data_IF_675602013879
#
_entry.id   IF_675602013879
#
_cell.length_a   1.000
_cell.length_b   1.000
_cell.length_c   1.000
_cell.angle_alpha   90.00
_cell.angle_beta   90.00
_cell.angle_gamma   90.00
#
_symmetry.space_group_name_H-M   'P 1'
#
loop_
_entity.id
_entity.type
_entity.pdbx_description
1 polymer ?
#
# COMPACT_ATOMS: atom_id res chain seq x y z
N UNK A 1 -34.58 -10.82 -25.39
CA UNK A 1 -33.60 -9.32 -24.78
C UNK A 1 -33.89 -8.88 -23.10
N UNK A 2 -34.94 -8.82 -23.38
CA UNK A 2 -35.27 -8.00 -22.13
C UNK A 2 -35.27 -8.71 -21.19
N UNK A 3 -36.38 -10.08 -20.77
CA UNK A 3 -36.20 -10.68 -19.95
C UNK A 3 -34.33 -11.18 -18.99
N UNK A 4 -33.68 -11.47 -19.87
CA UNK A 4 -32.35 -11.56 -19.63
C UNK A 4 -31.82 -10.62 -18.77
N UNK A 5 -31.98 -9.42 -19.61
CA UNK A 5 -31.20 -7.88 -19.12
C UNK A 5 -32.32 -7.61 -17.33
N UNK A 6 -33.40 -8.01 -17.50
CA UNK A 6 -34.47 -8.28 -16.39
C UNK A 6 -33.63 -9.33 -15.12
N UNK A 7 -33.09 -10.29 -15.37
CA UNK A 7 -32.92 -11.08 -14.33
C UNK A 7 -31.64 -10.69 -13.91
N UNK A 8 -30.54 -10.12 -14.64
CA UNK A 8 -29.06 -9.85 -14.58
C UNK A 8 -29.30 -8.52 -13.64
N UNK A 9 -30.31 -7.57 -13.54
CA UNK A 9 -30.51 -6.45 -12.86
C UNK A 9 -31.35 -7.32 -11.51
N UNK A 10 -32.04 -7.99 -11.39
CA UNK A 10 -32.29 -9.17 -10.31
C UNK A 10 -31.29 -9.53 -9.46
N UNK A 11 -30.58 -10.22 -10.20
CA UNK A 11 -29.34 -11.18 -9.40
C UNK A 11 -28.53 -10.03 -9.01
N UNK A 12 -28.27 -8.73 -9.46
CA UNK A 12 -27.52 -7.60 -9.09
C UNK A 12 -28.18 -6.78 -7.52
N UNK A 13 -29.43 -6.61 -7.59
CA UNK A 13 -30.02 -6.81 -6.68
C UNK A 13 -30.09 -7.16 -5.18
N UNK A 14 -30.02 -8.56 -5.95
CA UNK A 14 -29.62 -9.36 -4.76
C UNK A 14 -27.61 -9.49 -4.28
N UNK A 15 -27.48 -8.82 -4.61
CA UNK A 15 -25.60 -8.56 -4.41
C UNK A 15 -24.67 -9.58 -4.74
N UNK A 16 -25.42 -10.39 -5.85
CA UNK A 16 -24.72 -11.03 -6.87
C UNK A 16 -23.49 -10.99 -7.70
N UNK A 17 -23.00 -9.73 -7.41
CA UNK A 17 -22.03 -9.46 -8.86
C UNK A 17 -21.68 -7.66 -8.26
N UNK A 18 -20.57 -7.62 -8.75
CA UNK A 18 -20.57 -6.09 -9.02
C UNK A 18 -21.43 -5.40 -10.00
N UNK A 19 -21.63 -4.02 -9.95
CA UNK A 19 -22.57 -3.27 -11.10
C UNK A 19 -21.83 -3.56 -12.28
N UNK A 20 -20.47 -3.25 -12.48
CA UNK A 20 -19.47 -3.38 -13.53
C UNK A 20 -19.68 -4.84 -14.29
N UNK A 21 -19.71 -5.96 -13.60
CA UNK A 21 -20.15 -6.78 -14.06
C UNK A 21 -21.19 -7.10 -14.80
N UNK A 22 -23.10 -6.68 -13.77
CA UNK A 22 -23.55 -6.81 -14.63
C UNK A 22 -24.03 -5.64 -15.81
N UNK A 23 -23.36 -4.72 -15.84
CA UNK A 23 -23.07 -3.35 -17.20
C UNK A 23 -22.79 -4.27 -18.33
N UNK A 24 -21.64 -4.87 -18.19
CA UNK A 24 -20.70 -5.73 -19.04
C UNK A 24 -21.45 -6.62 -19.68
N UNK A 25 -22.63 -7.51 -18.95
CA UNK A 25 -22.80 -8.81 -19.57
C UNK A 25 -24.41 -8.18 -20.02
N UNK A 26 -25.18 -7.25 -19.48
CA UNK A 26 -26.49 -6.47 -20.54
C UNK A 26 -25.93 -6.09 -21.66
N UNK A 27 -24.87 -5.15 -21.59
CA UNK A 27 -24.66 -4.79 -22.82
C UNK A 27 -24.01 -5.59 -23.64
N UNK A 28 -23.57 -6.95 -23.93
CA UNK A 28 -23.14 -8.04 -24.09
C UNK A 28 -24.66 -8.74 -24.91
N UNK A 29 -25.30 -8.78 -24.24
CA UNK A 29 -27.22 -9.38 -24.35
C UNK A 29 -27.42 -8.83 -25.94
N UNK A 30 -27.29 -7.41 -25.04
CA UNK A 30 -28.16 -6.51 -26.36
C UNK A 30 -27.65 -6.77 -27.65
N UNK A 31 -26.36 -6.08 -27.42
CA UNK A 31 -25.41 -6.44 -28.96
C UNK A 31 -25.71 -7.93 -29.38
N UNK A 32 -25.73 -9.38 -29.00
CA UNK A 32 -26.04 -10.45 -29.83
C UNK A 32 -27.27 -10.57 -29.86
N UNK A 33 -28.20 -9.33 -29.65
CA UNK A 33 -29.63 -9.87 -30.00
C UNK A 33 -30.20 -9.36 -30.80
N UNK A 34 -29.80 -8.09 -31.27
CA UNK A 34 -30.30 -6.50 -32.22
C UNK A 34 -29.76 -6.88 -33.43
N UNK A 35 -30.07 -7.15 -34.22
CA UNK A 35 -29.42 -7.26 -36.11
C UNK A 35 -29.21 -6.30 -36.15
N UNK A 36 -28.77 -5.41 -37.14
CA UNK A 36 -28.12 -4.21 -37.74
C UNK A 36 -29.71 -3.58 -38.27
N UNK A 37 -30.92 -4.24 -38.13
CA UNK A 37 -31.78 -3.34 -39.03
C UNK A 37 -33.23 -2.97 -38.06
N UNK A 38 -32.90 -3.10 -37.22
CA UNK A 38 -34.49 -2.64 -36.35
C UNK A 38 -33.64 -0.83 -35.70
N UNK A 39 -34.74 -0.20 -36.19
CA UNK A 39 -34.07 1.25 -35.56
C UNK A 39 -34.36 1.78 -34.65
N UNK A 40 -33.66 0.84 -33.12
CA UNK A 40 -33.43 0.69 -31.88
C UNK A 40 -31.78 1.39 -31.76
N UNK A 41 -31.46 2.27 -31.68
CA UNK A 41 -30.08 2.07 -31.06
C UNK A 41 -29.95 1.14 -30.09
N UNK A 42 -28.56 0.06 -29.89
CA UNK A 42 -28.48 -0.99 -28.93
C UNK A 42 -28.03 0.12 -27.99
N UNK A 43 -27.37 1.36 -28.02
CA UNK A 43 -27.13 2.16 -26.61
C UNK A 43 -28.30 3.08 -26.04
N UNK A 44 -29.18 3.08 -26.47
CA UNK A 44 -30.55 3.79 -26.01
C UNK A 44 -31.17 2.63 -24.82
N UNK A 45 -31.31 1.60 -25.86
CA UNK A 45 -32.10 0.31 -24.57
C UNK A 45 -31.13 0.09 -23.56
N UNK A 46 -29.25 0.23 -24.06
CA UNK A 46 -28.78 -0.13 -22.74
C UNK A 46 -28.52 0.76 -21.68
N UNK A 47 -29.24 1.83 -22.23
CA UNK A 47 -29.32 3.45 -20.82
C UNK A 47 -30.35 3.12 -19.97
N UNK A 48 -31.19 2.28 -20.56
CA UNK A 48 -32.51 1.68 -19.74
C UNK A 48 -32.04 0.97 -18.58
N UNK A 49 -31.53 -0.52 -18.84
CA UNK A 49 -30.75 -0.93 -17.50
C UNK A 49 -29.86 -0.45 -17.22
N UNK A 50 -29.28 0.25 -17.64
CA UNK A 50 -28.07 1.07 -16.49
C UNK A 50 -28.75 1.93 -15.80
N UNK A 51 -29.74 2.28 -16.08
CA UNK A 51 -30.69 3.61 -14.97
C UNK A 51 -31.40 2.63 -14.31
N UNK A 52 -31.40 1.50 -14.00
CA UNK A 52 -31.83 0.46 -13.07
C UNK A 52 -31.08 0.18 -11.98
N UNK A 53 -30.02 0.44 -12.56
CA UNK A 53 -28.73 -0.26 -11.92
C UNK A 53 -28.08 0.74 -11.00
N UNK A 54 -27.89 1.86 -11.31
CA UNK A 54 -28.24 3.19 -10.61
C UNK A 54 -28.75 3.70 -9.74
N UNK A 55 -30.34 3.58 -9.98
CA UNK A 55 -31.45 3.75 -8.76
C UNK A 55 -31.48 2.82 -7.68
N UNK A 56 -31.37 1.78 -8.04
CA UNK A 56 -30.69 0.89 -6.51
C UNK A 56 -29.74 1.34 -5.83
N UNK A 57 -28.60 1.41 -6.59
CA UNK A 57 -27.08 2.06 -6.13
C UNK A 57 -27.35 3.16 -4.71
N UNK A 58 -28.08 3.92 -5.57
CA UNK A 58 -28.57 5.35 -4.90
C UNK A 58 -29.43 5.19 -3.77
N UNK A 59 -30.67 4.09 -3.94
CA UNK A 59 -31.51 3.82 -2.91
C UNK A 59 -30.40 3.13 -1.80
N UNK A 60 -29.73 2.22 -2.09
CA UNK A 60 -28.96 1.61 -1.34
C UNK A 60 -28.04 2.45 -0.42
N UNK A 61 -27.77 3.91 -1.18
CA UNK A 61 -26.52 4.69 -0.42
C UNK A 61 -27.26 5.56 0.56
N UNK A 62 -28.44 5.96 -0.23
CA UNK A 62 -29.29 6.37 0.87
C UNK A 62 -30.05 5.64 1.94
N UNK A 63 -30.65 4.48 2.16
CA UNK A 63 -31.13 3.99 3.26
C UNK A 63 -29.84 3.61 4.16
N UNK A 64 -28.58 3.08 3.82
CA UNK A 64 -27.29 3.31 4.42
C UNK A 64 -27.06 4.57 5.36
N UNK A 65 -27.31 5.92 4.11
CA UNK A 65 -27.32 7.18 5.21
C UNK A 65 -28.75 7.60 6.27
N UNK A 66 -28.97 7.24 5.94
CA UNK A 66 -30.60 6.99 7.03
C UNK A 66 -30.42 6.06 7.99
N UNK A 67 -29.53 4.79 7.55
CA UNK A 67 -29.83 4.15 8.86
C UNK A 67 -28.60 4.74 9.94
N UNK A 68 -27.84 5.38 9.32
CA UNK A 68 -26.49 6.07 10.07
C UNK A 68 -27.22 7.56 10.73
N UNK A 69 -28.14 8.39 10.60
CA UNK A 69 -28.64 9.42 11.27
C UNK A 69 -29.76 8.86 12.71
N UNK A 70 -30.45 7.82 12.23
CA UNK A 70 -31.40 7.17 13.04
C UNK A 70 -30.71 6.43 14.08
N UNK A 71 -29.47 5.96 13.85
CA UNK A 71 -28.37 5.42 15.06
C UNK A 71 -27.75 6.50 15.88
N UNK A 72 -28.06 7.78 15.56
CA UNK A 72 -27.70 8.92 16.28
C UNK A 72 -28.03 9.41 16.89
N UNK A 73 -29.95 9.19 16.67
CA UNK A 73 -30.91 10.24 17.12
C UNK A 73 -31.52 9.26 18.63
N UNK A 74 -31.15 8.16 18.06
CA UNK A 74 -31.42 6.61 19.40
C UNK A 74 -30.75 7.11 20.80
N UNK A 75 -29.56 7.77 20.98
CA UNK A 75 -28.85 7.64 22.16
C UNK A 75 -29.64 8.95 23.41
N UNK A 76 -30.63 9.64 22.84
CA UNK A 76 -30.96 11.09 23.66
C UNK A 76 -31.99 10.38 24.60
N UNK A 77 -31.82 9.55 25.41
CA UNK A 77 -32.87 10.07 26.72
C UNK A 77 -32.17 10.20 27.61
N UNK A 78 -32.92 11.48 28.30
CA UNK A 78 -32.12 12.21 29.36
C UNK A 78 -32.94 11.24 30.57
N UNK A 79 -32.04 11.73 31.84
CA UNK A 79 -33.04 11.96 32.90
C UNK A 79 -32.77 12.81 33.76
N UNK A 80 -34.07 13.76 33.92
CA UNK A 80 -33.66 15.03 34.26
C UNK A 80 -34.23 14.46 35.86
N UNK A 81 -33.53 15.55 36.77
CA UNK A 81 -34.12 15.97 38.05
C UNK A 81 -32.93 16.40 39.20
N UNK A 82 -33.11 17.85 39.44
CA UNK A 82 -33.44 18.81 40.52
C UNK A 82 -32.46 18.81 41.39
N UNK A 83 -31.80 19.70 42.22
CA UNK A 83 -31.76 20.52 43.15
C UNK A 83 -30.38 21.84 43.28
N UNK A 84 -30.36 22.98 42.75
CA UNK A 84 -30.71 24.49 43.88
C UNK A 84 -29.52 24.21 44.71
N UNK A 85 -28.50 24.88 45.10
CA UNK A 85 -28.45 26.79 45.45
C UNK A 85 -27.39 27.04 45.81
N UNK A 86 -27.33 28.52 45.87
CA UNK A 86 -26.15 29.48 45.99
C UNK A 86 -24.47 29.47 46.80
N UNK A 87 -24.00 30.33 46.00
CA UNK A 87 -23.75 31.64 46.69
C UNK A 87 -22.47 32.62 45.73
N UNK A 88 -22.49 33.79 46.33
CA UNK A 88 -22.23 34.99 45.90
C UNK A 88 -20.62 35.71 45.17
N UNK A 89 -20.68 36.71 44.98
CA UNK A 89 -19.59 37.17 44.18
C UNK A 89 -18.31 38.00 45.18
N UNK A 90 -18.20 39.87 44.89
CA UNK A 90 -17.18 40.13 43.43
C UNK A 90 -15.92 40.37 42.89
N UNK A 91 -15.48 41.02 41.73
CA UNK A 91 -15.40 42.00 41.20
C UNK A 91 -13.73 41.96 41.44
N UNK A 92 -12.66 42.74 40.29
CA UNK A 92 -12.68 43.45 39.21
C UNK A 92 -11.77 42.82 38.17
N UNK A 93 -12.57 43.73 37.22
CA UNK A 93 -12.14 44.48 36.25
C UNK A 93 -10.86 44.46 35.63
N UNK A 94 -10.71 44.72 34.57
CA UNK A 94 -10.02 46.02 33.08
C UNK A 94 -10.50 45.05 32.05
N UNK A 95 -10.55 46.20 31.14
CA UNK A 95 -10.87 46.12 29.55
C UNK A 95 -9.60 46.13 28.86
N UNK A 96 -11.00 45.44 27.59
CA UNK A 96 -10.39 46.09 26.60
C UNK A 96 -10.07 45.28 25.00
N UNK A 97 -10.87 44.70 24.11
CA UNK A 97 -11.14 44.58 23.20
C UNK A 97 -11.71 43.70 22.65
N UNK A 98 -13.14 43.88 22.13
CA UNK A 98 -13.73 43.43 21.29
C UNK A 98 -13.86 43.32 19.46
N UNK A 99 -13.43 42.55 18.26
CA UNK A 99 -13.70 41.91 17.61
C UNK A 99 -14.33 41.49 17.73
N UNK A 100 -15.63 41.84 16.81
CA UNK A 100 -17.11 40.42 16.64
C UNK A 100 -16.39 39.23 15.62
N UNK A 101 -16.78 38.60 16.26
CA UNK A 101 -17.16 37.36 15.47
C UNK A 101 -18.49 36.74 15.78
N UNK A 102 -19.21 36.46 14.41
CA UNK A 102 -20.24 35.67 14.69
C UNK A 102 -19.96 34.34 15.68
N UNK A 103 -21.40 33.92 16.00
CA UNK A 103 -21.55 32.82 16.77
C UNK A 103 -21.38 31.58 16.32
N UNK A 104 -20.66 30.79 15.28
CA UNK A 104 -20.19 29.33 14.96
C UNK A 104 -20.22 28.86 16.31
N UNK A 105 -20.91 27.62 16.38
CA UNK A 105 -20.87 26.63 16.81
C UNK A 105 -20.02 26.16 17.91
N UNK A 106 -20.26 25.96 19.18
CA UNK A 106 -18.87 25.61 19.54
C UNK A 106 -18.46 24.38 19.36
N UNK A 107 -17.25 24.65 19.07
CA UNK A 107 -16.34 23.34 18.76
C UNK A 107 -17.07 21.77 19.96
N UNK A 108 -17.49 21.07 19.05
CA UNK A 108 -17.43 20.07 19.88
C UNK A 108 -16.72 19.27 20.95
N UNK A 109 -16.75 19.31 22.40
CA UNK A 109 -15.67 18.78 23.16
C UNK A 109 -15.62 17.27 22.73
N UNK A 110 -13.84 17.26 22.30
CA UNK A 110 -13.79 15.47 22.23
C UNK A 110 -14.22 14.61 22.86
N UNK A 111 -15.09 13.77 22.81
CA UNK A 111 -15.53 12.98 24.23
C UNK A 111 -13.77 12.32 24.84
N UNK A 112 -14.30 12.85 25.91
CA UNK A 112 -12.95 11.64 26.17
C UNK A 112 -12.66 10.46 26.30
N UNK A 113 -11.68 9.90 25.85
CA UNK A 113 -11.80 8.51 25.73
C UNK A 113 -11.43 7.72 26.84
N UNK A 114 -12.02 6.49 27.09
CA UNK A 114 -11.61 5.84 28.39
C UNK A 114 -10.28 4.99 28.06
N UNK A 115 -9.53 5.02 28.43
CA UNK A 115 -8.50 4.06 27.99
C UNK A 115 -8.10 2.66 28.77
N UNK A 116 -9.01 2.61 30.13
CA UNK A 116 -8.94 1.40 31.18
C UNK A 116 -9.07 0.20 30.27
N UNK A 117 -9.88 0.19 29.04
CA UNK A 117 -9.31 -0.88 28.09
C UNK A 117 -7.82 -1.44 27.66
N UNK A 118 -7.31 -0.01 27.40
CA UNK A 118 -6.10 -0.41 26.84
C UNK A 118 -5.10 -0.62 28.19
N UNK A 119 -5.06 -0.93 29.58
CA UNK A 119 -4.54 -1.30 30.46
C UNK A 119 -4.04 -2.48 30.54
N UNK A 120 -2.32 -2.34 29.62
CA UNK A 120 -1.85 -3.59 29.42
C UNK A 120 -1.21 -4.05 30.69
N UNK A 121 -2.13 -5.10 31.53
CA UNK A 121 -1.15 -5.90 32.48
C UNK A 121 -0.64 -6.24 31.94
N UNK A 122 0.95 -6.18 32.54
CA UNK A 122 2.22 -6.70 32.17
C UNK A 122 2.21 -7.90 32.77
N UNK A 123 1.36 -8.96 31.92
CA UNK A 123 0.98 -10.54 32.15
C UNK A 123 2.38 -11.42 31.16
N UNK A 124 3.22 -12.09 32.08
CA UNK A 124 3.60 -12.96 31.53
C UNK A 124 4.59 -12.77 30.38
N UNK A 125 5.02 -12.21 29.86
CA UNK A 125 6.00 -12.05 28.78
C UNK A 125 7.28 -10.75 29.44
N UNK A 126 7.30 -11.54 30.35
CA UNK A 126 8.62 -10.25 31.11
C UNK A 126 9.76 -10.92 30.64
N UNK A 127 10.04 -11.48 29.71
CA UNK A 127 11.15 -11.92 28.98
C UNK A 127 12.07 -10.39 27.98
N UNK A 128 12.85 -9.88 29.16
CA UNK A 128 14.06 -9.15 28.46
C UNK A 128 14.02 -8.22 27.64
N UNK A 129 12.77 -7.43 27.80
CA UNK A 129 12.83 -6.02 27.45
C UNK A 129 13.63 -4.86 27.66
N UNK A 130 14.33 -4.79 26.53
CA UNK A 130 15.48 -3.72 27.13
C UNK A 130 14.86 -2.55 27.63
N UNK A 131 15.33 -1.57 28.27
CA UNK A 131 14.65 -0.13 28.78
C UNK A 131 14.73 0.62 27.25
N UNK A 132 13.48 1.66 27.37
CA UNK A 132 13.50 2.23 26.00
C UNK A 132 14.39 3.19 26.73
N UNK A 133 15.44 3.72 25.39
CA UNK A 133 16.22 4.94 25.09
C UNK A 133 15.42 6.11 25.74
N UNK A 134 16.47 7.26 26.40
CA UNK A 134 15.79 8.19 26.44
C UNK A 134 14.93 9.20 25.22
N UNK A 135 16.10 8.85 23.92
CA UNK A 135 15.28 9.42 22.64
C UNK A 135 14.25 9.61 22.25
N UNK A 136 14.06 7.79 22.46
CA UNK A 136 12.76 7.01 21.78
C UNK A 136 11.85 7.73 22.57
N UNK A 137 11.81 7.60 24.25
CA UNK A 137 10.54 7.86 24.98
C UNK A 137 10.46 9.57 25.22
N UNK A 138 11.56 10.51 24.63
CA UNK A 138 11.00 11.80 23.95
C UNK A 138 10.03 11.60 23.03
N UNK A 139 11.29 11.49 21.91
CA UNK A 139 9.67 11.07 20.93
C UNK A 139 8.51 10.69 20.83
N UNK A 140 8.11 10.03 21.69
CA UNK A 140 6.96 9.37 21.76
C UNK A 140 6.35 10.15 22.43
N UNK A 141 6.59 10.97 23.65
CA UNK A 141 6.08 12.36 24.02
C UNK A 141 5.80 13.19 23.51
N UNK A 142 6.17 13.78 22.31
CA UNK A 142 6.45 14.29 21.11
C UNK A 142 5.16 13.96 20.49
N UNK A 143 5.21 12.96 19.72
CA UNK A 143 4.56 12.32 18.55
C UNK A 143 3.22 11.85 19.78
N UNK A 144 2.53 11.82 20.64
CA UNK A 144 1.74 11.57 21.40
C UNK A 144 0.89 13.08 21.37
N UNK A 145 1.81 13.97 22.17
CA UNK A 145 1.52 15.46 21.54
C UNK A 145 0.82 15.94 20.50
N UNK A 146 0.89 15.48 19.40
CA UNK A 146 1.01 15.77 18.03
C UNK A 146 -0.29 15.11 17.32
N UNK A 147 -0.30 13.85 17.57
CA UNK A 147 -1.80 12.75 17.45
C UNK A 147 -3.13 13.57 17.86
N UNK A 148 -2.88 14.59 19.30
CA UNK A 148 -4.00 15.75 19.45
C UNK A 148 -4.21 16.64 18.14
N UNK A 149 -3.48 17.15 18.07
CA UNK A 149 -4.06 17.81 16.27
C UNK A 149 -2.82 17.84 15.66
N UNK A 150 -2.46 16.74 14.37
CA UNK A 150 -1.43 16.67 13.54
C UNK A 150 -1.73 17.94 13.01
N UNK A 151 -3.20 18.37 12.63
CA UNK A 151 -2.81 19.24 11.28
C UNK A 151 -1.84 20.51 11.82
N UNK A 152 -2.41 20.90 12.82
CA UNK A 152 -2.10 21.80 13.47
C UNK A 152 -0.22 21.84 13.84
N UNK A 153 0.41 20.65 14.19
CA UNK A 153 1.75 20.57 14.74
C UNK A 153 2.08 20.48 13.35
N UNK A 154 1.87 19.67 12.35
CA UNK A 154 2.32 19.93 10.96
C UNK A 154 2.36 21.57 10.03
N UNK A 155 1.52 22.53 10.33
CA UNK A 155 1.06 23.66 10.24
C UNK A 155 2.27 24.78 10.90
N UNK A 156 2.68 24.15 12.34
CA UNK A 156 3.53 25.33 13.25
C UNK A 156 4.61 24.37 12.44
N UNK A 157 5.27 23.48 12.20
CA UNK A 157 6.57 22.90 11.88
C UNK A 157 6.53 23.10 9.90
N UNK A 158 5.64 23.28 9.43
CA UNK A 158 5.70 23.92 8.23
C UNK A 158 6.44 25.70 7.95
N UNK A 159 5.88 26.59 8.77
CA UNK A 159 5.54 27.47 8.68
C UNK A 159 6.29 28.19 9.92
N UNK A 160 7.49 27.41 10.20
CA UNK A 160 8.06 28.31 11.09
C UNK A 160 9.62 28.50 10.73
N UNK A 161 10.14 29.73 10.79
CA UNK A 161 11.21 30.64 10.14
C UNK A 161 12.28 29.61 9.55
N UNK A 162 12.95 28.71 10.45
CA UNK A 162 14.14 27.86 9.94
C UNK A 162 13.56 26.41 9.42
N UNK A 163 11.91 26.64 9.10
CA UNK A 163 11.61 24.79 8.74
C UNK A 163 12.06 25.08 7.42
N UNK A 164 13.06 23.32 6.87
CA UNK A 164 13.91 23.46 6.19
C UNK A 164 13.05 22.89 4.85
N UNK A 165 12.68 23.70 3.79
CA UNK A 165 11.93 23.27 3.38
C UNK A 165 11.10 22.07 3.16
N UNK A 166 11.18 20.95 2.35
CA UNK A 166 10.50 19.71 2.35
C UNK A 166 8.72 19.51 2.07
N UNK A 167 8.85 18.71 1.78
CA UNK A 167 7.37 18.18 1.30
C UNK A 167 6.43 18.03 2.14
N UNK A 168 5.03 18.52 1.85
CA UNK A 168 4.28 18.43 2.56
C UNK A 168 3.62 16.47 3.38
N UNK A 169 3.69 16.39 2.50
CA UNK A 169 3.76 14.04 2.72
C UNK A 169 4.86 14.07 3.61
N UNK A 170 5.87 14.65 3.08
CA UNK A 170 7.17 13.80 4.23
C UNK A 170 6.77 14.83 5.87
N UNK A 171 6.73 15.67 5.48
CA UNK A 171 5.79 16.25 7.14
C UNK A 171 4.48 15.95 7.75
N UNK A 172 3.61 15.45 7.34
CA UNK A 172 2.65 14.65 7.41
C UNK A 172 2.78 13.13 8.26
N UNK A 173 3.86 12.49 7.60
CA UNK A 173 4.49 11.66 7.96
C UNK A 173 5.29 11.39 9.27
N UNK A 174 6.57 12.40 9.00
CA UNK A 174 6.94 12.89 10.65
C UNK A 174 6.14 13.39 11.47
N UNK A 175 5.24 13.86 11.37
CA UNK A 175 3.84 14.13 12.47
C UNK A 175 3.01 13.11 12.78
N UNK A 176 2.98 11.90 12.36
CA UNK A 176 2.15 10.72 12.49
C UNK A 176 3.20 10.04 13.02
N UNK A 177 4.61 9.87 13.24
CA UNK A 177 5.58 9.17 13.53
C UNK A 177 6.06 7.57 12.54
N UNK A 178 5.04 7.71 11.06
CA UNK A 178 5.45 7.35 10.01
C UNK A 178 6.70 6.80 9.38
N UNK A 179 6.94 5.95 8.99
CA UNK A 179 8.16 5.88 7.81
C UNK A 179 7.95 7.11 6.65
N UNK A 180 8.95 7.95 6.60
CA UNK A 180 9.38 8.40 5.45
C UNK A 180 9.31 7.80 4.15
N UNK A 181 8.85 8.10 3.12
CA UNK A 181 8.91 7.60 1.42
C UNK A 181 10.32 8.70 1.04
N UNK A 182 11.20 7.14 0.67
CA UNK A 182 13.04 8.29 0.10
C UNK A 182 12.65 7.90 -1.40
N UNK A 183 11.81 7.06 -1.63
CA UNK A 183 11.29 7.37 -3.25
C UNK A 183 10.54 8.63 -3.89
N UNK A 184 9.37 8.79 -2.68
CA UNK A 184 8.44 10.15 -2.95
C UNK A 184 9.43 11.37 -2.85
N UNK A 185 10.36 11.31 -1.67
CA UNK A 185 11.31 12.66 -1.66
C UNK A 185 12.55 12.61 -2.98
N UNK A 186 12.81 11.71 -3.57
CA UNK A 186 13.78 11.63 -4.41
C UNK A 186 12.85 11.68 -6.07
N UNK A 187 11.49 11.57 -5.95
CA UNK A 187 10.72 12.22 -6.61
C UNK A 187 10.84 13.69 -6.78
N UNK A 188 10.21 14.24 -5.67
CA UNK A 188 10.52 16.00 -5.56
C UNK A 188 11.61 16.41 -6.03
N UNK A 189 12.81 15.72 -5.35
CA UNK A 189 13.93 16.24 -5.50
C UNK A 189 14.51 16.52 -7.44
N UNK A 190 14.19 15.33 -7.88
CA UNK A 190 14.27 15.17 -8.95
C UNK A 190 13.38 16.11 -10.06
N UNK A 191 12.27 15.88 -9.98
CA UNK A 191 11.19 16.63 -10.51
C UNK A 191 10.97 17.81 -10.40
N UNK A 192 12.06 18.57 -10.50
CA UNK A 192 12.33 20.42 -10.29
C UNK A 192 11.59 21.19 -10.89
N UNK A 193 11.04 20.90 -11.96
CA UNK A 193 9.66 21.33 -12.94
C UNK A 193 8.32 21.40 -12.31
N UNK A 194 7.14 22.52 -11.88
CA UNK A 194 6.20 22.21 -11.82
C UNK A 194 5.73 21.58 -13.17
N UNK A 195 5.53 20.34 -13.41
CA UNK A 195 4.58 19.82 -14.10
C UNK A 195 3.17 20.29 -14.15
N UNK A 196 2.67 20.76 -14.79
CA UNK A 196 1.39 21.37 -15.04
C UNK A 196 0.16 19.91 -15.00
N UNK A 197 -0.32 19.70 -14.24
CA UNK A 197 -1.42 18.16 -14.62
C UNK A 197 -2.04 18.96 -15.16
N UNK A 198 -2.97 19.02 -16.54
CA UNK A 198 -3.53 19.11 -17.52
C UNK A 198 -4.57 18.13 -17.12
N UNK A 199 -5.91 18.16 -16.32
CA UNK A 199 -7.16 17.16 -16.72
C UNK A 199 -7.95 17.71 -17.47
N UNK A 200 -8.17 17.71 -18.61
CA UNK A 200 -9.22 17.71 -19.12
C UNK A 200 -10.34 16.56 -19.52
N UNK A 201 -11.63 17.01 -18.87
CA UNK A 201 -12.85 16.48 -19.36
C UNK A 201 -13.14 16.46 -20.47
N UNK A 202 -13.05 15.66 -21.24
CA UNK A 202 -13.86 15.26 -23.13
C UNK A 202 -14.98 14.33 -22.44
N UNK A 203 -16.41 15.00 -22.50
CA UNK A 203 -17.49 14.06 -21.83
C UNK A 203 -17.10 13.03 -21.01
N UNK A 204 -17.30 11.99 -20.70
CA UNK A 204 -17.41 11.07 -19.42
C UNK A 204 -16.22 10.16 -19.48
N UNK A 205 -15.19 11.07 -20.26
CA UNK A 205 -13.57 10.63 -19.74
C UNK A 205 -13.02 11.96 -19.72
N UNK A 206 -11.94 11.64 -18.15
CA UNK A 206 -11.02 12.21 -17.74
C UNK A 206 -9.47 12.14 -18.91
N UNK A 207 -9.30 12.98 -19.37
CA UNK A 207 -7.89 12.75 -20.08
C UNK A 207 -6.81 13.75 -19.31
N UNK A 208 -6.50 12.61 -18.26
CA UNK A 208 -4.85 13.63 -17.94
C UNK A 208 -3.51 13.59 -18.54
N UNK A 209 -2.91 14.81 -19.07
CA UNK A 209 -1.95 14.33 -19.77
C UNK A 209 -1.08 15.73 -18.90
N UNK A 210 0.76 15.05 -18.64
CA UNK A 210 1.52 15.39 -17.78
C UNK A 210 2.21 14.22 -17.15
N UNK A 211 3.07 14.34 -16.76
CA UNK A 211 4.19 13.53 -15.81
C UNK A 211 3.36 13.45 -14.40
N UNK A 212 2.11 12.39 -14.54
CA UNK A 212 0.97 11.98 -13.36
C UNK A 212 2.29 12.29 -11.99
N UNK A 213 1.72 13.35 -10.85
CA UNK A 213 2.54 12.94 -9.74
C UNK A 213 2.14 11.25 -8.83
N UNK A 214 1.63 10.55 -9.42
CA UNK A 214 1.77 9.12 -9.29
C UNK A 214 2.84 8.44 -9.51
N UNK A 215 3.88 8.91 -10.96
CA UNK A 215 5.19 8.23 -10.96
C UNK A 215 6.25 8.50 -10.22
N UNK A 216 6.20 7.50 -9.07
CA UNK A 216 7.20 8.00 -7.81
C UNK A 216 8.54 7.38 -8.65
N UNK A 217 9.65 8.54 -8.87
CA UNK A 217 10.95 7.66 -9.57
C UNK A 217 11.70 6.83 -8.02
N UNK A 218 11.75 5.64 -8.53
CA UNK A 218 12.69 4.83 -8.06
C UNK A 218 14.14 5.17 -7.68
N UNK A 219 14.32 5.20 -5.98
CA UNK A 219 15.91 5.23 -5.64
C UNK A 219 16.89 3.77 -5.94
N UNK A 220 17.71 3.73 -7.00
CA UNK A 220 18.07 3.19 -7.80
C UNK A 220 19.22 2.79 -7.53
N UNK A 221 20.51 4.39 -6.64
CA UNK A 221 21.89 4.47 -6.63
C UNK A 221 21.93 4.78 -5.42
N UNK A 222 23.36 4.49 -4.68
CA UNK A 222 23.64 5.73 -3.51
C UNK A 222 23.99 6.94 -3.37
N UNK A 223 23.56 7.41 -4.71
CA UNK A 223 23.90 8.86 -5.05
C UNK A 223 22.32 9.42 -4.49
N UNK A 224 21.23 8.68 -5.36
CA UNK A 224 19.93 8.84 -5.19
C UNK A 224 19.47 8.50 -3.75
N UNK A 225 20.20 7.65 -3.15
CA UNK A 225 20.17 7.51 -1.69
C UNK A 225 20.24 8.74 -0.66
N UNK A 226 21.39 8.94 -0.97
CA UNK A 226 22.02 10.08 -0.16
C UNK A 226 21.66 11.27 -0.22
N UNK A 227 20.91 11.86 -1.62
CA UNK A 227 20.54 13.07 -1.69
C UNK A 227 18.93 13.27 -0.91
N UNK A 228 18.14 11.78 -1.33
CA UNK A 228 16.60 11.86 -0.49
C UNK A 228 16.72 11.37 0.85
N UNK A 229 17.79 11.03 1.24
CA UNK A 229 17.79 10.72 3.09
C UNK A 229 18.66 12.08 3.54
N UNK A 230 19.58 12.60 3.21
CA UNK A 230 19.56 14.27 3.60
C UNK A 230 19.10 14.72 3.72
N UNK A 231 18.07 15.04 2.72
CA UNK A 231 16.48 16.13 3.14
C UNK A 231 16.03 15.32 3.61
N UNK A 232 15.68 14.00 3.78
CA UNK A 232 14.94 13.56 4.87
C UNK A 232 15.53 14.00 6.63
N UNK A 233 16.47 13.92 7.04
CA UNK A 233 17.15 13.64 7.73
C UNK A 233 17.14 14.96 8.45
N UNK A 234 17.78 16.57 7.60
CA UNK A 234 17.35 17.66 8.03
C UNK A 234 16.18 18.03 8.46
N UNK A 235 14.98 17.37 7.62
CA UNK A 235 13.28 17.33 8.06
C UNK A 235 13.28 16.74 9.64
N UNK A 236 13.68 15.58 9.71
CA UNK A 236 13.53 14.87 11.22
C UNK A 236 14.06 15.64 12.43
N UNK A 237 15.50 16.02 12.02
CA UNK A 237 16.21 16.84 12.83
C UNK A 237 15.52 17.80 13.37
N UNK A 238 15.23 19.21 12.52
CA UNK A 238 14.33 19.73 13.26
C UNK A 238 13.13 19.62 14.10
N UNK A 239 12.38 18.57 13.61
CA UNK A 239 11.05 17.81 14.12
C UNK A 239 11.63 17.34 15.38
N UNK A 240 12.98 16.77 15.58
CA UNK A 240 13.47 15.79 16.56
C UNK A 240 14.72 16.03 16.85
N UNK A 241 15.66 17.73 17.17
CA UNK A 241 16.94 17.47 17.46
C UNK A 241 17.86 16.55 18.30
N UNK A 242 17.28 16.32 19.24
CA UNK A 242 17.97 15.30 20.09
C UNK A 242 17.88 13.55 19.44
N UNK A 243 17.32 13.38 17.77
CA UNK A 243 17.83 12.79 17.48
C UNK A 243 18.71 12.49 16.33
N UNK A 244 19.47 13.85 16.42
CA UNK A 244 21.00 14.07 15.49
C UNK A 244 21.82 12.59 15.27
N UNK A 245 22.47 12.08 16.29
CA UNK A 245 23.61 11.44 17.10
C UNK A 245 23.04 10.08 16.03
N UNK A 246 21.78 9.71 16.44
CA UNK A 246 21.29 8.49 15.86
C UNK A 246 20.83 8.31 14.00
N UNK A 247 20.70 9.51 13.44
CA UNK A 247 20.27 9.86 12.26
C UNK A 247 21.97 9.83 11.52
N UNK A 248 22.64 10.59 12.27
CA UNK A 248 23.78 10.42 11.84
C UNK A 248 24.94 8.86 11.54
N UNK A 249 24.38 8.56 13.12
CA UNK A 249 24.93 6.75 12.67
C UNK A 249 24.32 5.93 11.65
N UNK A 250 23.09 6.39 11.93
CA UNK A 250 22.17 5.37 10.84
C UNK A 250 22.89 5.85 9.21
N UNK A 251 22.97 7.01 8.98
CA UNK A 251 23.76 7.29 7.35
C UNK A 251 25.00 6.90 7.07
N UNK A 252 25.50 7.01 8.09
CA UNK A 252 27.08 6.33 8.01
C UNK A 252 26.53 4.66 7.84
N UNK A 253 26.07 4.02 8.51
CA UNK A 253 25.70 2.57 8.79
C UNK A 253 25.24 1.88 7.28
N UNK A 254 23.96 2.76 6.59
CA UNK A 254 24.18 2.28 5.33
C UNK A 254 24.87 2.84 4.12
N UNK A 255 26.14 3.78 4.42
CA UNK A 255 26.82 4.08 3.95
C UNK A 255 28.15 3.11 3.24
N UNK A 256 28.37 2.56 4.26
CA UNK A 256 29.36 1.40 4.83
C UNK A 256 28.69 0.30 3.96
N UNK A 257 27.36 -0.06 3.93
CA UNK A 257 26.93 -1.18 3.57
C UNK A 257 26.35 -1.09 1.81
N UNK A 258 26.49 0.12 1.53
CA UNK A 258 26.83 0.51 -0.14
C UNK A 258 28.35 -0.14 -0.56
N UNK A 259 29.39 0.39 0.21
CA UNK A 259 30.52 0.71 0.17
C UNK A 259 31.10 -0.98 0.34
N UNK A 260 30.65 -1.76 0.94
CA UNK A 260 31.12 -3.21 0.89
C UNK A 260 30.01 -4.22 0.11
N UNK A 261 29.31 -3.37 -0.29
CA UNK A 261 29.10 -4.57 -1.39
C UNK A 261 28.96 -3.40 -2.78
N UNK A 262 29.11 -5.15 -3.84
CA UNK A 262 29.31 -4.83 -5.29
C UNK A 262 28.09 -3.62 -5.79
N UNK A 263 28.30 -2.56 -6.99
CA UNK A 263 27.52 -2.21 -7.32
C UNK A 263 26.22 -2.59 -8.02
N UNK A 264 25.99 -4.04 -8.39
CA UNK A 264 24.66 -4.60 -8.85
C UNK A 264 24.25 -5.12 -7.58
N UNK A 265 24.87 -5.06 -6.10
CA UNK A 265 23.83 -5.42 -5.18
C UNK A 265 23.32 -4.02 -4.45
N UNK A 266 23.46 -3.15 -4.88
CA UNK A 266 23.12 -2.12 -4.24
C UNK A 266 21.39 -1.64 -4.30
N UNK A 267 20.98 -2.68 -5.16
CA UNK A 267 19.16 -2.84 -4.46
C UNK A 267 18.75 -3.51 -3.61
N UNK A 268 19.82 -4.58 -3.10
CA UNK A 268 19.82 -5.11 -1.69
C UNK A 268 19.76 -4.14 -0.63
N UNK A 269 20.74 -3.50 -0.22
CA UNK A 269 21.12 -2.42 0.34
C UNK A 269 20.08 -1.33 0.26
N UNK A 270 19.16 -0.97 -0.51
CA UNK A 270 17.96 0.15 -0.80
C UNK A 270 17.11 -0.98 0.03
N UNK A 271 16.35 -2.31 -0.34
CA UNK A 271 15.18 -3.01 0.03
C UNK A 271 15.99 -2.92 1.92
N UNK A 272 17.35 -3.03 1.97
CA UNK A 272 17.26 -3.44 3.52
C UNK A 272 16.78 -2.05 4.66
N UNK A 273 17.25 -0.88 3.55
CA UNK A 273 17.15 0.07 4.48
C UNK A 273 16.11 0.64 4.67
N UNK A 274 14.61 0.23 3.30
CA UNK A 274 13.31 0.23 3.27
C UNK A 274 13.04 -0.49 5.02
N UNK A 275 13.56 -2.06 4.64
CA UNK A 275 12.76 -2.65 5.50
C UNK A 275 13.28 -2.10 6.94
N UNK A 276 14.35 -1.45 6.98
CA UNK A 276 14.91 -0.80 8.70
C UNK A 276 13.97 0.15 9.22
N UNK A 277 13.71 1.02 7.88
CA UNK A 277 12.88 2.61 8.21
C UNK A 277 11.36 1.87 8.77
N UNK A 278 11.16 1.07 7.80
CA UNK A 278 9.91 0.44 7.91
C UNK A 278 9.24 -0.20 9.48
N UNK A 279 10.19 -0.71 9.70
CA UNK A 279 9.70 -1.39 11.34
C UNK A 279 10.10 -0.39 12.10
N UNK A 280 11.01 0.37 11.93
CA UNK A 280 11.46 1.66 13.06
C UNK A 280 9.98 2.62 13.24
N UNK A 281 9.72 2.76 12.11
CA UNK A 281 8.42 3.82 11.89
C UNK A 281 7.31 2.97 11.99
N UNK A 282 7.09 1.61 12.06
CA UNK A 282 5.89 1.30 12.37
C UNK A 282 5.87 0.78 14.15
N UNK A 283 7.16 0.60 14.08
CA UNK A 283 7.22 0.10 16.44
C UNK A 283 7.96 1.20 16.58
N UNK A 284 7.33 1.68 17.82
CA UNK A 284 8.20 2.42 18.50
C UNK A 284 9.03 2.15 20.09
N UNK A 285 9.63 1.53 19.18
CA UNK A 285 10.51 0.48 20.40
C UNK A 285 12.65 0.86 19.72
N UNK A 286 12.71 1.01 18.83
CA UNK A 286 13.64 0.31 18.11
C UNK A 286 14.08 1.94 17.50
N UNK A 287 15.24 2.60 17.95
CA UNK A 287 16.13 3.82 17.16
C UNK A 287 16.97 3.08 16.20
N UNK A 288 17.11 3.90 14.95
CA UNK A 288 17.78 3.41 14.24
C UNK A 288 19.07 3.10 13.95
N UNK A 289 19.92 3.69 15.20
CA UNK A 289 21.14 3.01 15.78
C UNK A 289 20.96 2.01 16.40
N UNK A 290 19.74 1.17 16.44
CA UNK A 290 20.25 -0.28 17.15
C UNK A 290 20.08 -1.37 16.11
N UNK A 291 21.70 -1.58 15.95
CA UNK A 291 22.10 -2.53 14.66
C UNK A 291 21.63 -3.68 14.93
N UNK A 292 22.11 -4.19 16.17
CA UNK A 292 21.94 -5.27 16.62
C UNK A 292 20.59 -5.94 16.73
N UNK A 293 19.21 -5.25 16.74
CA UNK A 293 18.03 -5.19 16.61
C UNK A 293 17.60 -5.45 15.15
N UNK A 294 18.60 -5.85 14.16
CA UNK A 294 18.43 -5.64 12.53
C UNK A 294 19.15 -6.38 11.98
N UNK A 295 20.03 -7.53 12.73
CA UNK A 295 20.86 -8.70 12.30
C UNK A 295 19.62 -9.69 11.58
N UNK A 296 18.49 -10.13 11.55
CA UNK A 296 17.20 -10.38 11.32
C UNK A 296 17.24 -10.11 9.74
N UNK A 297 16.77 -8.82 9.73
CA UNK A 297 16.81 -7.80 8.67
C UNK A 297 17.86 -8.19 7.85
N UNK A 298 19.15 -7.77 7.92
CA UNK A 298 20.56 -8.43 7.51
C UNK A 298 20.60 -9.58 6.54
N UNK A 299 20.23 -10.56 7.66
CA UNK A 299 20.32 -11.88 7.29
C UNK A 299 19.35 -12.15 6.01
N UNK A 300 18.07 -11.78 6.20
CA UNK A 300 17.23 -11.83 5.19
C UNK A 300 17.79 -11.54 3.86
N UNK A 301 18.39 -9.98 3.79
CA UNK A 301 18.70 -9.59 2.68
C UNK A 301 20.04 -10.20 2.00
N UNK A 302 21.22 -10.31 2.97
CA UNK A 302 22.28 -10.55 2.14
C UNK A 302 22.86 -12.02 2.76
N UNK A 303 22.28 -12.87 3.18
CA UNK A 303 22.45 -14.13 3.82
C UNK A 303 22.34 -15.07 2.50
N UNK A 304 23.05 -16.03 1.87
CA UNK A 304 22.58 -16.85 0.63
C UNK A 304 21.49 -17.47 0.66
N UNK A 305 21.30 -17.75 2.35
CA UNK A 305 20.22 -18.28 2.00
C UNK A 305 19.17 -17.36 2.70
N UNK A 306 18.84 -16.05 2.36
CA UNK A 306 18.11 -15.11 3.26
C UNK A 306 16.53 -15.34 2.28
N UNK A 307 15.54 -14.84 2.45
CA UNK A 307 14.35 -15.40 1.97
C UNK A 307 14.06 -14.00 0.20
N UNK A 308 14.93 -12.67 0.79
CA UNK A 308 14.84 -11.46 0.08
C UNK A 308 16.23 -11.50 -0.44
N UNK A 309 17.15 -12.37 -0.27
CA UNK A 309 18.21 -12.42 -1.38
C UNK A 309 18.32 -12.62 -2.90
N UNK A 310 16.92 -13.13 -2.99
CA UNK A 310 17.42 -13.42 -4.41
C UNK A 310 15.76 -12.30 -4.95
N UNK A 311 15.54 -11.86 -4.39
CA UNK A 311 13.98 -10.56 -4.31
C UNK A 311 14.41 -9.65 -5.34
N UNK A 312 14.04 -10.11 -6.36
CA UNK A 312 14.31 -8.49 -7.24
C UNK A 312 12.34 -8.27 -7.15
N UNK A 313 12.25 -7.22 -6.89
CA UNK A 313 11.19 -6.30 -6.29
C UNK A 313 10.70 -5.78 -7.43
N UNK A 314 9.81 -6.65 -8.20
CA UNK A 314 8.97 -5.96 -9.18
C UNK A 314 8.00 -7.06 -9.08
N UNK A 315 6.93 -6.47 -8.70
CA UNK A 315 5.50 -7.42 -8.94
C UNK A 315 5.37 -6.70 -10.52
N UNK A 316 5.65 -7.29 -11.20
CA UNK A 316 5.53 -7.10 -12.52
C UNK A 316 4.11 -7.96 -12.53
N UNK A 317 2.75 -7.03 -12.71
CA UNK A 317 1.87 -7.67 -12.97
C UNK A 317 2.36 -8.59 -14.76
N UNK A 318 2.57 -9.37 -14.75
CA UNK A 318 3.33 -10.22 -15.68
C UNK A 318 2.03 -11.19 -16.06
N UNK A 319 1.02 -10.85 -17.09
CA UNK A 319 0.42 -11.18 -17.98
C UNK A 319 1.78 -11.76 -19.35
N UNK A 320 1.80 -12.75 -19.41
CA UNK A 320 2.53 -13.72 -20.04
C UNK A 320 3.49 -14.49 -18.90
N UNK A 321 3.68 -15.51 -19.11
CA UNK A 321 4.18 -17.09 -18.30
C UNK A 321 5.62 -16.83 -18.72
N UNK A 322 6.67 -16.45 -17.76
CA UNK A 322 8.08 -17.05 -17.13
C UNK A 322 7.81 -18.26 -16.50
N UNK A 323 8.99 -18.78 -17.12
CA UNK A 323 8.68 -20.44 -16.75
C UNK A 323 9.82 -20.32 -15.38
N UNK A 324 9.34 -20.95 -14.46
CA UNK A 324 10.32 -21.31 -13.12
C UNK A 324 11.73 -22.08 -13.66
N UNK A 325 12.70 -21.50 -13.06
CA UNK A 325 14.58 -22.09 -12.96
C UNK A 325 13.94 -23.70 -12.96
N UNK A 326 13.44 -24.56 -12.07
CA UNK A 326 12.92 -25.50 -11.98
C UNK A 326 12.37 -25.94 -12.94
N UNK A 327 11.91 -25.85 -14.01
CA UNK A 327 12.14 -26.48 -15.57
C UNK A 327 12.77 -27.15 -16.08
N UNK A 328 14.00 -27.05 -15.99
CA UNK A 328 15.51 -27.89 -16.41
C UNK A 328 15.34 -29.13 -15.89
N UNK A 329 14.66 -29.63 -14.57
CA UNK A 329 14.56 -31.30 -14.67
C UNK A 329 13.56 -31.79 -14.92
N UNK A 330 12.43 -31.32 -15.59
CA UNK A 330 11.11 -31.49 -15.86
C UNK A 330 11.64 -32.05 -17.17
N UNK A 331 10.64 -33.25 -17.82
CA UNK A 331 10.87 -34.03 -18.70
C UNK A 331 10.11 -32.97 -20.23
N UNK A 332 10.73 -32.65 -21.33
CA UNK A 332 9.99 -32.05 -22.55
C UNK A 332 8.72 -32.68 -23.23
N UNK A 333 7.70 -32.87 -22.65
CA UNK A 333 6.15 -33.53 -23.60
C UNK A 333 6.83 -33.25 -25.45
N UNK A 334 7.22 -32.11 -24.96
CA UNK A 334 7.13 -31.93 -26.92
C UNK A 334 8.60 -32.63 -27.90
N UNK A 335 9.53 -32.69 -27.16
CA UNK A 335 10.46 -33.66 -27.59
C UNK A 335 10.35 -35.20 -27.20
N UNK A 336 9.91 -35.51 -26.08
CA UNK A 336 9.77 -36.72 -26.34
C UNK A 336 8.08 -37.46 -27.58
N UNK A 337 7.33 -35.63 -27.97
CA UNK A 337 6.46 -36.69 -29.09
C UNK A 337 7.18 -36.65 -30.41
N UNK A 338 8.83 -36.13 -30.42
CA UNK A 338 9.54 -35.99 -31.43
C UNK A 338 8.89 -34.45 -32.20
N UNK A 339 9.09 -33.98 -31.76
CA UNK A 339 7.80 -32.34 -32.25
C UNK A 339 8.84 -31.22 -31.61
N UNK A 340 9.94 -31.18 -31.19
CA UNK A 340 11.01 -30.04 -30.56
C UNK A 340 11.44 -29.61 -31.41
N UNK A 341 11.75 -28.90 -31.74
CA UNK A 341 12.26 -27.81 -33.03
C UNK A 341 13.63 -27.20 -32.19
N UNK A 342 13.70 -26.71 -30.55
CA UNK A 342 14.80 -26.29 -30.06
C UNK A 342 15.79 -27.64 -29.52
N UNK A 343 17.19 -27.55 -29.48
CA UNK A 343 17.62 -28.18 -28.79
C UNK A 343 17.99 -28.38 -27.80
N UNK A 344 19.02 -29.71 -27.25
CA UNK A 344 18.58 -29.85 -25.94
C UNK A 344 19.63 -28.85 -25.16
N UNK A 345 20.60 -28.21 -25.11
CA UNK A 345 21.02 -26.84 -24.59
C UNK A 345 20.18 -25.73 -24.39
N UNK A 346 19.49 -25.36 -25.29
CA UNK A 346 18.70 -24.26 -25.72
C UNK A 346 16.71 -24.78 -25.24
N UNK A 347 16.69 -25.97 -25.23
CA UNK A 347 15.53 -26.26 -24.54
C UNK A 347 15.16 -25.94 -22.74
N UNK A 348 14.30 -25.08 -22.49
CA UNK A 348 14.21 -25.06 -20.99
C UNK A 348 13.25 -26.14 -20.19
N UNK A 349 13.10 -27.80 -20.88
CA UNK A 349 12.87 -28.96 -20.44
C UNK A 349 14.07 -29.76 -20.68
N UNK A 350 13.95 -30.76 -19.99
CA UNK A 350 14.98 -31.92 -20.10
C UNK A 350 14.69 -32.61 -21.22
N UNK A 351 15.68 -32.76 -22.38
CA UNK A 351 15.19 -33.89 -23.35
C UNK A 351 15.62 -35.03 -22.72
N UNK A 352 14.54 -35.78 -22.10
CA UNK A 352 14.63 -37.39 -21.37
C UNK A 352 12.98 -38.09 -21.58
N UNK A 353 13.36 -38.82 -21.62
CA UNK A 353 12.23 -39.69 -21.63
C UNK A 353 11.25 -40.25 -20.54
N UNK A 354 10.24 -39.94 -20.49
CA UNK A 354 9.20 -39.80 -19.39
C UNK A 354 8.43 -41.34 -19.08
N UNK A 355 8.30 -42.05 -20.15
CA UNK A 355 7.33 -42.77 -20.50
C UNK A 355 7.66 -44.47 -19.17
N UNK A 356 6.24 -44.52 -18.62
CA UNK A 356 6.00 -45.17 -17.53
C UNK A 356 6.30 -46.86 -17.54
N UNK A 357 7.25 -47.58 -17.20
CA UNK A 357 7.32 -49.37 -17.68
C UNK A 357 6.99 -49.92 -15.91
N UNK A 358 6.41 -50.93 -15.89
CA UNK A 358 6.52 -51.58 -15.07
C UNK A 358 6.94 -50.80 -13.15
N UNK A 359 5.95 -49.62 -13.27
CA UNK A 359 5.77 -49.02 -12.11
C UNK A 359 7.20 -48.04 -12.17
N UNK A 360 7.85 -47.74 -13.20
CA UNK A 360 9.44 -47.40 -13.40
C UNK A 360 9.48 -46.12 -14.45
N UNK A 361 9.60 -44.69 -14.34
CA UNK A 361 9.72 -43.50 -15.16
C UNK A 361 10.88 -43.87 -16.13
N UNK A 362 10.87 -44.53 -17.47
CA UNK A 362 12.45 -44.73 -17.78
C UNK A 362 12.98 -42.61 -18.50
N UNK A 363 14.09 -42.44 -17.89
CA UNK A 363 14.97 -41.10 -17.68
C UNK A 363 16.04 -41.47 -18.94
N UNK A 364 15.53 -42.13 -19.64
CA UNK A 364 16.99 -42.58 -20.99
C UNK A 364 16.90 -41.24 -22.00
N UNK A 365 17.75 -41.14 -22.69
CA UNK A 365 17.88 -39.74 -23.62
C UNK A 365 17.51 -40.31 -25.21
N UNK A 366 15.87 -40.36 -25.24
CA UNK A 366 15.39 -41.13 -26.49
C UNK A 366 14.23 -40.01 -26.34
N UNK A 367 13.64 -40.34 -27.74
CA UNK A 367 12.19 -40.30 -27.88
C UNK A 367 11.47 -41.34 -27.30
N UNK A 368 10.07 -41.06 -27.10
CA UNK A 368 8.77 -42.12 -26.78
C UNK A 368 8.39 -42.99 -28.03
N UNK A 369 8.48 -42.74 -28.87
CA UNK A 369 8.24 -43.79 -30.51
C UNK A 369 9.57 -44.82 -30.33
N UNK A 370 10.41 -44.96 -29.63
CA UNK A 370 11.91 -45.75 -29.23
C UNK A 370 11.12 -47.11 -28.49
N UNK A 371 10.02 -46.64 -28.21
CA UNK A 371 8.96 -47.93 -27.02
C UNK A 371 8.12 -48.77 -27.92
N UNK A 372 8.52 -49.80 -27.71
CA UNK A 372 6.96 -50.80 -28.37
C UNK A 372 5.79 -50.46 -27.21
N UNK A 373 4.58 -50.92 -28.37
CA UNK A 373 3.28 -51.11 -27.51
C UNK A 373 3.16 -52.12 -26.38
N UNK A 374 4.29 -53.09 -26.10
CA UNK A 374 4.32 -53.51 -24.64
C UNK A 374 5.51 -52.37 -24.07
N UNK A 375 5.96 -51.25 -24.02
CA UNK A 375 6.64 -50.46 -23.43
C UNK A 375 8.26 -51.21 -22.73
N UNK A 376 8.53 -51.94 -23.81
CA UNK A 376 9.78 -51.73 -24.03
C UNK A 376 10.74 -51.19 -24.61
N UNK A 377 11.59 -50.62 -24.25
CA UNK A 377 12.84 -49.84 -25.13
C UNK A 377 13.42 -50.75 -26.33
N UNK A 378 13.44 -50.51 -28.00
CA UNK A 378 13.73 -51.10 -28.44
C UNK A 378 14.99 -50.44 -28.44
N UNK A 379 16.40 -51.48 -28.13
CA UNK A 379 17.86 -51.37 -28.69
C UNK A 379 18.22 -50.75 -30.20
N UNK A 380 19.41 -50.39 -30.01
CA UNK A 380 19.34 -49.70 -31.39
C UNK A 380 20.11 -51.19 -31.64
#
# INVERSE_FOLDING_TARGET
VAKRCLDIVKDFRASKGTKFDAAYVISGIIKESLPLSSGEDPSTIAAIYMSMLDEWESEQNQANRRGKEVCRERCSVEPVSNSHIEEESPAEDIRSRQVSIEPGEPARKRAKLDFTCLDFKPTVHQELSRPLSANLRRTIRILQNWAQDQKQARLKLMYHEHSPEFHESGWADIVAGRSISLDAIHTIITTSQAVDKHSETIGDVELTYGISETATKKITTQGHWNAAWNRAARAIKFAFPFRQAELDAYSEHINEQFDQQLENCHGRVLRYDKSIRFRVGNTRRYELSNFECFKDIYSSHFSAGGRLHNYSGESSKSTGGGRDPSAKHDPCQKWNNGECTRSAASCCFAHICNVEQDGRVCACHHVRTKHNEDGKSKAD
#
